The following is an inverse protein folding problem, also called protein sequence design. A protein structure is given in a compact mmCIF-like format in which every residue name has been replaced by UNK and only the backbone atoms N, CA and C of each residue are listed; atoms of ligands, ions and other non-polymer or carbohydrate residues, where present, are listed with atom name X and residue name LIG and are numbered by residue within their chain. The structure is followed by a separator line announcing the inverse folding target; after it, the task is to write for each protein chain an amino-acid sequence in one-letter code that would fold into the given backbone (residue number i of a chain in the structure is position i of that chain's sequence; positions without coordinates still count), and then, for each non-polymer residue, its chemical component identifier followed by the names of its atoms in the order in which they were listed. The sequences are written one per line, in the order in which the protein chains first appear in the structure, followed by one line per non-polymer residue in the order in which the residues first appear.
data_IF_752945103089
#
_entry.id   IF_752945103089
#
_cell.length_a   1.000
_cell.length_b   1.000
_cell.length_c   1.000
_cell.angle_alpha   90.00
_cell.angle_beta   90.00
_cell.angle_gamma   90.00
#
_symmetry.space_group_name_H-M   'P 1'
#
loop_
_entity.id
_entity.type
_entity.pdbx_description
1 polymer ?
#
# COMPACT_ATOMS: atom_id res chain seq x y z
N UNK A 1 17.36 -20.87 1.26
CA UNK A 1 16.14 -20.69 2.19
C UNK A 1 15.26 -19.64 1.78
N UNK A 2 14.63 -20.20 1.15
CA UNK A 2 13.32 -19.85 0.37
C UNK A 2 12.09 -19.44 1.13
N UNK A 3 12.24 -17.83 0.98
CA UNK A 3 10.59 -17.27 1.37
C UNK A 3 10.29 -16.24 0.04
N UNK A 4 10.37 -16.72 -1.57
CA UNK A 4 9.39 -16.02 -2.79
C UNK A 4 7.74 -16.12 -2.57
N UNK A 5 7.18 -14.87 -1.65
CA UNK A 5 5.93 -14.57 -1.81
C UNK A 5 5.82 -13.44 -2.58
N UNK A 6 5.66 -13.79 -3.97
CA UNK A 6 5.50 -12.90 -5.35
C UNK A 6 3.51 -12.78 -4.85
N UNK A 7 3.33 -12.08 -3.98
CA UNK A 7 1.60 -11.77 -3.97
C UNK A 7 1.40 -10.55 -5.17
N UNK A 8 1.59 -10.80 -6.31
CA UNK A 8 1.34 -9.85 -7.45
C UNK A 8 -0.23 -9.41 -7.53
N UNK A 9 -0.38 -8.03 -6.83
CA UNK A 9 -1.28 -7.90 -7.54
C UNK A 9 -1.78 -7.48 -8.98
N UNK A 10 -3.19 -7.92 -9.74
CA UNK A 10 -3.16 -8.42 -10.90
C UNK A 10 -3.15 -6.96 -11.63
N UNK A 11 -2.69 -6.79 -12.62
CA UNK A 11 -2.86 -5.52 -13.74
C UNK A 11 -4.02 -4.45 -14.01
N UNK A 12 -4.84 -5.33 -13.76
CA UNK A 12 -6.23 -4.59 -13.54
C UNK A 12 -6.34 -3.68 -12.23
N UNK A 13 -6.03 -4.50 -11.15
CA UNK A 13 -5.73 -3.43 -10.01
C UNK A 13 -5.37 -2.38 -10.19
N UNK A 14 -4.09 -2.89 -10.43
CA UNK A 14 -3.06 -1.39 -10.67
C UNK A 14 -3.27 -0.30 -11.70
N UNK A 15 -4.15 -0.66 -12.58
CA UNK A 15 -4.39 0.26 -13.84
C UNK A 15 -5.57 0.66 -13.05
N UNK A 16 -6.78 0.41 -12.32
CA UNK A 16 -7.83 0.70 -11.21
C UNK A 16 -7.42 2.12 -10.61
N UNK A 17 -6.05 1.62 -9.65
CA UNK A 17 -5.69 2.52 -9.02
C UNK A 17 -5.16 3.66 -9.38
N UNK A 18 -4.34 3.67 -10.58
CA UNK A 18 -4.04 4.80 -11.69
C UNK A 18 -5.05 5.36 -12.23
N UNK A 19 -6.12 4.89 -13.04
CA UNK A 19 -7.12 5.71 -13.20
C UNK A 19 -7.80 6.68 -12.30
N UNK A 20 -7.72 6.18 -10.97
CA UNK A 20 -8.43 6.73 -9.84
C UNK A 20 -7.55 8.14 -9.15
N UNK A 21 -6.30 8.14 -8.86
CA UNK A 21 -5.25 8.70 -8.15
C UNK A 21 -4.05 9.47 -9.37
N UNK A 22 -4.35 8.85 -10.62
CA UNK A 22 -3.09 8.97 -12.01
C UNK A 22 -1.91 8.86 -11.37
N UNK A 23 -0.75 8.17 -12.09
CA UNK A 23 0.23 6.60 -12.11
C UNK A 23 1.29 7.52 -11.28
N UNK A 24 1.11 8.88 -11.23
CA UNK A 24 2.53 9.62 -10.33
C UNK A 24 2.39 9.16 -8.77
N UNK A 25 1.16 8.95 -8.65
CA UNK A 25 0.60 8.46 -7.24
C UNK A 25 0.58 6.85 -6.78
N UNK A 26 0.71 6.28 -7.92
CA UNK A 26 0.94 4.49 -7.57
C UNK A 26 2.64 4.11 -7.81
N UNK A 27 2.62 4.08 -6.44
CA UNK A 27 4.45 3.17 -6.17
C UNK A 27 4.21 1.47 -6.04
N UNK A 28 5.02 1.00 -6.92
CA UNK A 28 5.33 0.01 -7.17
C UNK A 28 6.35 -0.62 -7.47
N UNK A 29 7.74 0.39 -7.31
CA UNK A 29 9.05 -0.04 -7.01
C UNK A 29 9.28 -0.22 -6.06
N UNK A 30 10.23 -1.46 -5.56
CA UNK A 30 10.72 -2.39 -4.25
C UNK A 30 11.21 -1.27 -3.12
N UNK A 31 12.08 -0.27 -4.30
CA UNK A 31 13.06 0.86 -3.18
C UNK A 31 12.34 1.63 -2.86
N UNK A 32 11.15 1.93 -3.36
CA UNK A 32 10.38 3.24 -2.83
C UNK A 32 9.07 2.77 -1.80
N UNK A 33 8.83 1.73 -2.52
CA UNK A 33 7.54 0.96 -1.87
C UNK A 33 8.70 -0.19 0.32
N UNK A 34 9.66 0.17 0.10
CA UNK A 34 10.26 -0.36 1.11
C UNK A 34 10.64 1.09 2.24
N UNK A 35 10.21 2.21 1.59
CA UNK A 35 9.76 3.33 2.35
C UNK A 35 8.85 3.02 3.36
N UNK A 36 7.73 2.85 2.50
CA UNK A 36 6.28 2.31 3.12
C UNK A 36 5.96 1.23 4.08
N UNK A 37 7.32 0.46 4.31
CA UNK A 37 7.34 -0.86 5.50
C UNK A 37 7.69 -0.87 6.63
N UNK A 38 7.75 0.27 7.14
CA UNK A 38 8.35 0.78 8.33
C UNK A 38 7.14 1.52 9.13
N UNK A 39 7.77 1.73 10.38
CA UNK A 39 7.14 3.02 11.05
C UNK A 39 8.25 3.39 12.18
N UNK A 40 8.01 3.93 13.10
CA UNK A 40 9.14 4.10 14.45
C UNK A 40 9.01 2.64 15.63
N UNK A 41 7.89 2.07 15.35
CA UNK A 41 8.27 0.91 15.80
C UNK A 41 9.03 -0.54 15.92
N UNK A 42 10.20 -0.31 16.86
CA UNK A 42 11.37 -1.05 17.02
C UNK A 42 11.80 -0.62 15.39
N UNK A 43 12.33 -2.30 14.76
CA UNK A 43 13.05 -2.50 13.89
C UNK A 43 12.30 -3.26 12.67
N UNK A 44 10.85 -2.84 12.73
CA UNK A 44 9.94 -3.87 12.28
C UNK A 44 10.09 -3.37 10.50
N UNK A 45 9.78 -4.35 9.25
CA UNK A 45 9.82 -3.64 8.00
C UNK A 45 9.01 -5.18 7.50
N UNK A 46 7.85 -4.54 6.69
CA UNK A 46 6.87 -5.07 6.15
C UNK A 46 6.54 -4.71 4.97
N UNK A 47 7.06 -4.88 3.80
CA UNK A 47 6.93 -4.01 2.42
C UNK A 47 6.23 -4.67 2.05
N UNK A 48 5.05 -3.54 1.42
CA UNK A 48 3.57 -3.73 1.30
C UNK A 48 3.63 -4.07 -0.67
N UNK A 49 2.60 -4.34 -1.03
CA UNK A 49 2.63 -4.79 -2.77
C UNK A 49 2.44 -3.73 -3.74
N UNK A 50 1.71 -2.63 -3.21
CA UNK A 50 1.57 -1.22 -3.87
C UNK A 50 1.11 -0.33 -2.49
N UNK A 51 1.74 0.97 -3.19
CA UNK A 51 1.49 2.00 -1.98
C UNK A 51 0.50 3.18 -2.96
N UNK A 52 -0.48 4.09 -2.51
CA UNK A 52 -0.93 4.58 -2.88
C UNK A 52 -1.28 5.75 -2.62
N UNK A 53 -1.34 6.97 -3.47
CA UNK A 53 -1.66 8.11 -2.89
C UNK A 53 -2.41 9.26 -3.19
N UNK A 54 -3.87 9.22 -2.56
CA UNK A 54 -4.89 9.85 -2.61
C UNK A 54 -4.77 11.23 -2.30
N UNK A 55 -5.11 12.43 -3.54
CA UNK A 55 -5.24 13.25 -2.86
C UNK A 55 -6.79 14.52 -2.09
N UNK A 56 -7.58 13.59 -2.73
CA UNK A 56 -8.77 14.18 -1.95
C UNK A 56 -9.58 12.44 -1.27
N UNK A 57 -10.65 13.04 -0.78
CA UNK A 57 -11.57 11.97 0.10
C UNK A 57 -12.50 11.30 -0.95
N UNK A 58 -12.53 11.41 -2.58
CA UNK A 58 -13.42 11.07 -3.32
C UNK A 58 -12.48 9.60 -3.70
N UNK A 59 -11.42 10.07 -4.11
CA UNK A 59 -10.31 8.96 -4.35
C UNK A 59 -9.67 8.34 -3.34
N UNK A 60 -9.87 8.70 -2.20
CA UNK A 60 -10.06 7.04 -0.85
C UNK A 60 -10.92 6.54 -0.85
N UNK A 61 -12.57 7.20 -1.44
CA UNK A 61 -13.15 6.07 -0.99
C UNK A 61 -13.38 5.13 -2.38
N UNK A 62 -13.05 5.84 -3.86
CA UNK A 62 -13.20 4.53 -4.81
C UNK A 62 -11.75 3.70 -4.81
N UNK A 63 -10.79 3.96 -3.95
CA UNK A 63 -9.96 3.10 -3.82
C UNK A 63 -10.64 1.72 -3.26
N UNK A 64 -11.21 1.93 -2.04
CA UNK A 64 -11.90 1.27 -0.82
C UNK A 64 -12.58 0.47 -1.36
N UNK A 65 -13.27 1.14 -2.17
CA UNK A 65 -14.17 0.05 -3.07
C UNK A 65 -13.65 -0.94 -3.87
N UNK A 66 -12.40 -0.40 -4.66
CA UNK A 66 -11.93 -1.35 -5.19
C UNK A 66 -11.03 -2.25 -4.24
N UNK A 67 -10.91 -2.21 -3.73
CA UNK A 67 -9.63 -3.07 -2.47
C UNK A 67 -11.30 -4.22 -1.90
N UNK A 68 -12.42 -3.88 -1.61
CA UNK A 68 -13.16 -4.64 -0.97
C UNK A 68 -13.56 -5.24 -1.90
N UNK A 69 -13.63 -4.95 -3.16
CA UNK A 69 -14.52 -5.89 -4.48
C UNK A 69 -13.41 -6.86 -4.54
N UNK A 70 -12.09 -6.68 -4.48
CA UNK A 70 -10.58 -7.96 -4.65
C UNK A 70 -10.30 -8.41 -3.29
N UNK A 71 -11.03 -8.19 -2.43
CA UNK A 71 -10.59 -8.42 -0.75
C UNK A 71 -8.90 -8.16 -1.00
N UNK A 72 -8.58 -7.28 -0.57
CA UNK A 72 -7.36 -6.83 -0.77
C UNK A 72 -7.18 -5.75 0.57
N UNK A 73 -6.65 -6.30 1.53
CA UNK A 73 -6.14 -5.57 2.90
C UNK A 73 -5.51 -4.13 2.77
N UNK A 74 -6.15 -3.44 3.51
CA UNK A 74 -5.43 -2.33 2.99
C UNK A 74 -4.99 -1.48 5.03
N UNK A 75 -3.40 -1.04 4.52
CA UNK A 75 -3.60 0.27 5.76
C UNK A 75 -2.91 1.76 5.80
N UNK A 76 -3.98 2.15 6.14
CA UNK A 76 -4.06 3.49 6.26
C UNK A 76 -2.46 4.11 6.89
N UNK A 77 -2.19 5.22 6.33
CA UNK A 77 -0.40 5.51 6.82
C UNK A 77 -0.37 7.46 6.53
N UNK A 78 -0.05 7.83 7.51
CA UNK A 78 -0.20 9.42 7.26
C UNK A 78 1.27 9.33 7.28
N UNK A 79 2.07 10.02 8.21
CA UNK A 79 3.71 10.09 8.38
C UNK A 79 4.58 9.24 8.42
N UNK A 80 3.98 7.80 8.85
CA UNK A 80 4.42 6.97 9.59
C UNK A 80 5.37 6.96 10.97
N UNK A 81 5.06 7.80 11.67
CA UNK A 81 5.82 8.01 13.08
C UNK A 81 5.20 7.45 14.31
N UNK A 82 4.71 6.69 14.11
CA UNK A 82 3.66 5.77 15.04
C UNK A 82 4.75 4.79 15.79
N UNK A 83 4.57 4.61 17.01
CA UNK A 83 5.58 3.43 18.04
C UNK A 83 4.54 2.38 18.24
N UNK A 84 3.43 1.94 18.03
CA UNK A 84 2.40 1.04 18.01
C UNK A 84 2.35 0.19 17.26
N UNK A 85 3.14 0.16 15.80
CA UNK A 85 2.72 -0.67 14.64
C UNK A 85 1.81 0.01 13.76
N UNK A 86 1.04 0.85 13.50
CA UNK A 86 -0.58 1.08 13.48
C UNK A 86 -0.15 1.61 11.80
N UNK A 87 0.83 1.59 11.25
CA UNK A 87 1.32 2.02 10.09
C UNK A 87 2.21 0.76 9.40
N UNK A 88 1.96 -0.16 10.25
CA UNK A 88 2.58 -1.39 9.11
C UNK A 88 2.05 -2.07 8.60
N UNK A 89 2.09 -2.39 7.53
CA UNK A 89 1.22 -3.22 6.37
C UNK A 89 1.54 -4.82 6.61
N UNK A 90 1.16 -5.62 7.38
CA UNK A 90 1.18 -6.99 8.21
C UNK A 90 -0.37 -7.81 7.66
N UNK A 91 0.20 -8.42 7.00
CA UNK A 91 -0.78 -9.70 6.27
C UNK A 91 -1.89 -10.58 7.71
#
# INVERSE_FOLDING_TARGET
MEVAVKNQLSEEVIQSFQQIVGDANVIVDESSRNEYGHDKTEDYQFTPDVVVKPGTTQEVSELLKVCNKYKIPTTPRGAGTGLSGGALPVK
#
